data_IF_364367671206
#
_entry.id   IF_364367671206
#
_cell.length_a   1.000
_cell.length_b   1.000
_cell.length_c   1.000
_cell.angle_alpha   90.00
_cell.angle_beta   90.00
_cell.angle_gamma   90.00
#
_symmetry.space_group_name_H-M   'P 1'
#
loop_
_entity.id
_entity.type
_entity.pdbx_description
1 polymer ?
#
# COMPACT_ATOMS: atom_id res chain seq x y z
N UNK A 1 -5.45 8.70 -23.41
CA UNK A 1 -4.24 7.59 -22.92
C UNK A 1 -5.07 6.22 -23.86
N UNK A 2 -4.49 5.19 -23.84
CA UNK A 2 -4.94 4.02 -24.47
C UNK A 2 -5.19 3.16 -22.94
N UNK A 3 -6.69 2.33 -22.86
CA UNK A 3 -7.20 1.59 -22.19
C UNK A 3 -5.81 1.30 -21.09
N UNK A 4 -6.22 0.93 -19.52
CA UNK A 4 -5.46 0.27 -18.66
C UNK A 4 -5.85 -1.43 -18.88
N UNK A 5 -5.14 -2.02 -19.31
CA UNK A 5 -4.82 -3.18 -19.51
C UNK A 5 -4.31 -4.00 -18.24
N UNK A 6 -4.60 -6.04 -18.33
CA UNK A 6 -4.73 -6.40 -17.39
C UNK A 6 -2.29 -6.19 -17.24
N UNK A 7 -1.89 -6.57 -18.63
CA UNK A 7 -0.53 -6.73 -18.75
C UNK A 7 0.21 -5.31 -17.58
N UNK A 8 -0.57 -3.92 -18.11
CA UNK A 8 -0.11 -2.89 -17.37
C UNK A 8 0.15 -3.38 -15.43
N UNK A 9 -1.53 -3.31 -15.42
CA UNK A 9 -1.72 -3.64 -13.62
C UNK A 9 -0.71 -4.53 -13.45
N UNK A 10 -0.22 -5.35 -13.80
CA UNK A 10 0.55 -6.75 -13.21
C UNK A 10 1.45 -6.39 -13.18
N UNK A 11 2.19 -5.34 -14.57
CA UNK A 11 3.72 -5.16 -14.63
C UNK A 11 4.04 -3.96 -13.27
N UNK A 12 3.12 -3.28 -13.07
CA UNK A 12 3.29 -2.23 -12.10
C UNK A 12 3.46 -2.54 -10.38
N UNK A 13 2.56 -4.14 -10.22
CA UNK A 13 2.35 -4.73 -9.21
C UNK A 13 3.94 -5.52 -8.88
N UNK A 14 4.15 -6.26 -10.31
CA UNK A 14 5.59 -6.81 -9.62
C UNK A 14 6.74 -6.17 -9.46
N UNK A 15 6.68 -4.96 -10.15
CA UNK A 15 7.70 -3.58 -10.57
C UNK A 15 7.54 -3.26 -8.32
N UNK A 16 6.23 -2.77 -8.44
CA UNK A 16 6.33 -2.60 -6.86
C UNK A 16 6.31 -3.40 -5.95
N UNK A 17 6.51 -4.50 -6.13
CA UNK A 17 6.77 -5.34 -5.06
C UNK A 17 8.11 -5.96 -5.02
N UNK A 18 8.70 -6.03 -6.23
CA UNK A 18 9.92 -5.88 -6.06
C UNK A 18 11.08 -4.62 -5.56
N UNK A 19 10.64 -3.56 -5.71
CA UNK A 19 10.52 -2.36 -5.07
C UNK A 19 10.68 -2.30 -3.43
N UNK A 20 9.83 -2.92 -3.05
CA UNK A 20 9.20 -3.52 -1.66
C UNK A 20 9.97 -4.50 -1.32
N UNK A 21 11.24 -5.36 -2.27
CA UNK A 21 11.77 -6.52 -1.42
C UNK A 21 12.87 -5.99 -1.28
N UNK A 22 13.47 -4.37 -1.34
CA UNK A 22 14.70 -4.04 -1.71
C UNK A 22 15.26 -3.51 -0.57
N UNK A 23 14.01 -3.40 0.38
CA UNK A 23 14.38 -2.82 1.91
C UNK A 23 15.38 -4.19 3.11
N UNK A 24 16.15 -3.88 3.82
CA UNK A 24 16.95 -4.07 4.10
C UNK A 24 16.07 -4.65 5.40
N UNK A 25 15.65 -3.27 6.27
CA UNK A 25 14.66 -3.41 7.35
C UNK A 25 13.49 -5.04 6.99
N UNK A 26 13.55 -6.20 8.19
CA UNK A 26 12.45 -7.13 8.09
C UNK A 26 10.73 -6.50 7.90
N UNK A 27 11.02 -5.52 8.90
CA UNK A 27 9.64 -5.01 9.25
C UNK A 27 9.21 -4.24 8.19
N UNK A 28 9.62 -3.61 7.26
CA UNK A 28 9.22 -2.66 6.61
C UNK A 28 9.16 -3.81 5.19
N UNK A 29 10.25 -4.16 4.72
CA UNK A 29 10.04 -5.19 3.85
C UNK A 29 8.68 -5.97 3.78
N UNK A 30 8.24 -6.36 4.54
CA UNK A 30 6.99 -7.52 4.97
C UNK A 30 5.99 -6.67 5.16
N UNK A 31 5.88 -5.04 5.87
CA UNK A 31 4.73 -4.33 5.75
C UNK A 31 4.79 -3.49 4.14
N UNK A 32 5.37 -3.29 3.32
CA UNK A 32 5.26 -3.04 1.83
C UNK A 32 5.12 -3.84 0.97
N UNK A 33 5.25 -5.09 1.14
CA UNK A 33 4.47 -6.13 0.34
C UNK A 33 3.41 -6.60 0.94
N UNK A 34 3.00 -6.74 2.21
CA UNK A 34 1.80 -6.83 2.31
C UNK A 34 0.90 -5.51 1.79
N UNK A 35 1.22 -4.66 2.11
CA UNK A 35 0.42 -3.41 1.44
C UNK A 35 0.09 -3.36 0.36
N UNK A 36 1.45 -3.65 -0.66
CA UNK A 36 1.32 -4.13 -2.05
C UNK A 36 0.38 -5.24 -2.74
N UNK A 37 0.03 -6.16 -1.69
CA UNK A 37 -0.84 -7.27 -2.48
C UNK A 37 -2.44 -6.29 -2.06
N UNK A 38 -2.43 -6.35 -0.75
CA UNK A 38 -3.86 -5.47 -0.68
C UNK A 38 -4.11 -4.56 -1.36
N UNK A 39 -3.57 -3.41 -1.94
CA UNK A 39 -4.07 -2.51 -2.86
C UNK A 39 -4.05 -3.05 -4.18
N UNK A 40 -3.40 -4.01 -4.44
CA UNK A 40 -3.48 -3.91 -5.88
C UNK A 40 -4.50 -4.95 -6.30
N UNK A 41 -5.30 -6.30 -5.28
CA UNK A 41 -5.89 -6.96 -4.63
C UNK A 41 -7.30 -7.11 -5.81
N UNK A 42 -8.05 -5.87 -5.25
CA UNK A 42 -9.04 -4.66 -6.21
C UNK A 42 -9.15 -4.88 -8.19
N UNK A 43 -7.93 -4.38 -8.19
CA UNK A 43 -7.43 -3.96 -9.55
C UNK A 43 -7.13 -5.48 -10.39
N UNK A 44 -6.63 -6.12 -9.71
CA UNK A 44 -5.97 -7.47 -9.82
C UNK A 44 -7.34 -8.34 -10.82
N UNK A 45 -8.26 -8.58 -9.33
CA UNK A 45 -9.44 -9.13 -9.68
C UNK A 45 -10.37 -8.11 -9.92
N UNK A 46 -10.74 -7.41 -10.59
CA UNK A 46 -11.40 -6.51 -11.26
C UNK A 46 -10.88 -6.95 -13.21
N UNK A 47 -9.78 -7.46 -13.18
CA UNK A 47 -9.45 -7.58 -14.39
C UNK A 47 -9.20 -9.63 -15.04
N UNK A 48 -9.63 -9.86 -13.96
CA UNK A 48 -10.17 -11.29 -13.98
C UNK A 48 -8.54 -11.99 -13.46
N UNK A 49 -7.95 -11.47 -12.68
CA UNK A 49 -7.11 -11.94 -11.81
C UNK A 49 -7.14 -12.84 -10.34
N UNK A 50 -6.34 -13.99 -10.09
CA UNK A 50 -6.44 -14.40 -8.95
C UNK A 50 -5.61 -13.51 -7.89
N UNK A 51 -5.91 -12.65 -6.90
CA UNK A 51 -4.71 -12.01 -5.63
C UNK A 51 -4.92 -13.27 -4.40
N UNK A 52 -3.72 -12.84 -3.67
CA UNK A 52 -4.39 -13.66 -2.60
C UNK A 52 -5.67 -12.92 -1.73
N UNK A 53 -5.97 -14.34 -1.50
CA UNK A 53 -7.77 -14.28 -0.99
C UNK A 53 -7.99 -13.27 0.47
N UNK A 54 -6.47 -13.24 1.50
CA UNK A 54 -6.67 -12.42 2.53
C UNK A 54 -6.62 -10.70 2.18
N UNK A 55 -5.69 -10.74 0.91
CA UNK A 55 -5.61 -9.19 0.17
C UNK A 55 -6.68 -9.17 -0.05
N UNK A 56 -7.39 -9.18 -0.79
CA UNK A 56 -8.90 -9.08 -1.41
C UNK A 56 -9.88 -9.04 -0.28
N UNK A 57 -9.88 -9.92 0.78
CA UNK A 57 -10.87 -9.47 2.00
C UNK A 57 -10.74 -8.30 2.66
N UNK A 58 -9.07 -8.05 3.25
CA UNK A 58 -9.01 -6.58 3.40
C UNK A 58 -9.25 -5.42 2.70
N UNK A 59 -8.89 -5.31 1.64
CA UNK A 59 -9.60 -4.47 0.53
C UNK A 59 -11.10 -4.20 0.61
N UNK A 60 -12.02 -5.63 0.63
CA UNK A 60 -13.27 -5.21 0.79
C UNK A 60 -14.00 -4.93 1.48
N UNK A 61 -12.88 -5.07 2.70
CA UNK A 61 -13.45 -4.58 4.03
C UNK A 61 -13.23 -2.99 4.66
N UNK A 62 -11.94 -2.43 3.58
CA UNK A 62 -12.15 -0.79 3.65
C UNK A 62 -12.44 -0.75 1.86
N UNK A 63 -13.62 -1.01 1.82
CA UNK A 63 -14.39 -0.47 0.81
C UNK A 63 -13.95 -0.80 -0.67
N UNK A 64 -12.72 -0.89 -0.88
CA UNK A 64 -11.99 -1.61 -2.15
C UNK A 64 -12.65 -2.82 -2.72
N UNK A 65 -13.76 -2.66 -3.51
CA UNK A 65 -14.36 -4.50 -4.11
C UNK A 65 -13.90 -3.93 -5.45
N UNK A 66 -13.54 -5.20 -5.95
CA UNK A 66 -13.21 -5.65 -7.19
C UNK A 66 -14.50 -4.51 -8.26
N UNK A 67 -15.83 -4.97 -8.10
CA UNK A 67 -16.69 -4.15 -8.77
C UNK A 67 -16.97 -2.99 -8.18
N UNK A 68 -16.41 -2.21 -7.99
CA UNK A 68 -15.89 -0.90 -7.70
C UNK A 68 -14.69 0.21 -8.31
N UNK A 69 -14.00 -1.20 -8.72
CA UNK A 69 -12.81 -0.50 -10.49
C UNK A 69 -13.00 -0.92 -11.30
N UNK A 70 -14.17 0.82 -11.88
CA UNK A 70 -14.34 0.96 -12.99
C UNK A 70 -13.15 1.51 -13.76
N UNK A 71 -13.44 1.39 -15.16
CA UNK A 71 -12.28 2.07 -15.88
C UNK A 71 -11.98 3.03 -15.11
N UNK A 72 -12.21 4.36 -14.97
CA UNK A 72 -11.84 5.61 -14.78
C UNK A 72 -10.97 5.52 -13.54
N UNK A 73 -11.48 4.75 -12.66
CA UNK A 73 -10.91 4.18 -11.44
C UNK A 73 -9.32 3.45 -11.59
N UNK A 74 -9.36 2.34 -13.13
CA UNK A 74 -8.26 1.95 -13.33
C UNK A 74 -7.28 2.86 -13.44
N UNK A 75 -7.49 3.93 -14.23
CA UNK A 75 -6.53 4.86 -14.76
C UNK A 75 -6.30 5.61 -13.50
N UNK A 76 -7.19 6.51 -12.77
CA UNK A 76 -6.53 6.86 -11.84
C UNK A 76 -5.37 6.32 -10.80
N UNK A 77 -6.06 5.00 -10.37
CA UNK A 77 -5.31 3.57 -9.95
C UNK A 77 -3.74 4.30 -10.31
N UNK A 78 -3.90 3.57 -11.73
CA UNK A 78 -2.11 3.46 -11.91
C UNK A 78 -1.68 4.88 -12.05
N UNK A 79 -2.06 6.01 -12.73
CA UNK A 79 -0.90 6.96 -11.89
C UNK A 79 -0.21 7.40 -11.07
N UNK A 80 -1.39 7.21 -10.04
CA UNK A 80 -1.06 6.97 -8.48
C UNK A 80 -0.05 6.14 -7.86
N UNK A 81 -0.18 5.06 -8.50
CA UNK A 81 0.67 3.92 -8.04
C UNK A 81 1.82 4.06 -9.15
N UNK A 82 2.10 4.55 -10.23
CA UNK A 82 3.19 5.12 -10.47
C UNK A 82 4.39 6.18 -9.47
N UNK A 83 3.40 7.03 -9.42
CA UNK A 83 3.97 7.96 -8.09
C UNK A 83 4.39 7.01 -7.29
N UNK A 84 4.04 6.78 -6.64
CA UNK A 84 4.15 5.67 -5.47
C UNK A 84 5.62 4.68 -5.47
N UNK A 85 5.05 3.91 -6.87
CA UNK A 85 6.56 3.55 -7.23
C UNK A 85 7.73 4.10 -7.28
N UNK A 86 7.51 5.56 -7.73
CA UNK A 86 8.75 6.23 -7.79
C UNK A 86 9.27 6.54 -6.43
N UNK A 87 8.09 6.65 -5.42
CA UNK A 87 8.55 7.24 -4.18
C UNK A 87 9.40 5.64 -3.40
N UNK A 88 8.88 5.17 -3.63
CA UNK A 88 9.02 3.78 -3.10
C UNK A 88 10.64 3.52 -3.49
N UNK A 89 11.17 3.08 -4.47
CA UNK A 89 12.09 3.18 -5.17
C UNK A 89 13.26 4.17 -4.25
N UNK A 90 12.99 5.40 -4.30
CA UNK A 90 13.26 6.51 -3.75
C UNK A 90 13.76 6.26 -2.29
N UNK A 91 12.79 5.85 -1.31
CA UNK A 91 12.70 5.64 0.11
C UNK A 91 13.65 4.30 -0.14
N UNK A 92 13.81 3.03 -0.81
CA UNK A 92 14.61 2.07 -0.79
C UNK A 92 16.20 2.44 -0.99
N UNK A 93 16.13 3.45 -1.99
CA UNK A 93 18.10 3.40 -2.04
C UNK A 93 18.12 4.65 -0.91
N UNK A 94 17.37 5.32 -0.58
CA UNK A 94 18.08 5.98 0.90
C UNK A 94 18.25 5.16 1.83
N UNK A 95 17.40 4.31 2.18
CA UNK A 95 17.42 2.98 2.91
C UNK A 95 18.61 2.21 3.01
N UNK A 96 19.00 1.80 2.12
CA UNK A 96 20.03 1.63 1.43
C UNK A 96 21.26 2.45 2.12
N UNK A 97 21.53 3.93 1.24
CA UNK A 97 22.35 5.02 1.66
C UNK A 97 22.69 4.85 3.43
N UNK A 98 21.62 4.98 4.26
CA UNK A 98 21.73 5.54 5.36
C UNK A 98 22.33 4.09 6.41
N UNK A 99 22.51 3.08 5.58
CA UNK A 99 23.02 1.55 6.04
C UNK A 99 22.24 0.81 6.61
N UNK A 100 21.12 0.90 6.80
CA UNK A 100 19.69 0.05 8.07
C UNK A 100 20.36 0.08 9.35
N UNK A 101 21.00 1.48 9.55
CA UNK A 101 21.61 1.54 10.96
C UNK A 101 20.84 2.29 11.48
N UNK A 102 19.63 1.49 12.53
CA UNK A 102 19.81 1.73 13.88
C UNK A 102 20.08 0.59 14.90
N UNK A 103 21.12 0.79 15.41
CA UNK A 103 21.91 -0.37 16.46
C UNK A 103 20.86 -0.28 17.72
N UNK A 104 19.99 0.68 17.82
CA UNK A 104 19.19 0.99 19.09
C UNK A 104 18.10 0.65 18.66
N UNK A 105 17.41 0.73 17.03
CA UNK A 105 16.20 0.43 17.04
C UNK A 105 15.05 1.26 16.97
N UNK A 106 15.78 2.56 16.85
CA UNK A 106 15.06 4.14 17.13
C UNK A 106 15.32 4.69 15.51
N UNK A 107 14.37 4.48 14.69
CA UNK A 107 13.36 5.53 12.90
C UNK A 107 14.26 6.65 13.38
N UNK A 108 14.95 7.19 12.48
CA UNK A 108 15.19 8.45 12.21
C UNK A 108 14.00 9.16 11.48
N UNK A 109 13.93 10.47 12.25
CA UNK A 109 12.65 11.64 11.74
C UNK A 109 12.59 11.59 10.63
N UNK A 110 13.69 11.64 9.46
CA UNK A 110 13.73 11.77 8.57
C UNK A 110 12.69 10.19 7.63
N UNK A 111 13.02 9.47 7.74
CA UNK A 111 11.86 7.80 7.79
C UNK A 111 10.35 7.78 8.37
N UNK A 112 10.53 8.46 9.32
CA UNK A 112 9.04 8.43 9.31
C UNK A 112 8.21 9.51 8.62
N UNK A 113 8.91 10.78 8.29
CA UNK A 113 8.17 11.30 7.37
C UNK A 113 7.60 10.73 5.92
N UNK A 114 9.24 10.11 5.35
CA UNK A 114 9.25 9.15 4.25
C UNK A 114 7.82 7.80 4.06
N UNK A 115 7.65 7.27 5.53
CA UNK A 115 6.75 6.35 5.67
C UNK A 115 5.45 7.12 5.49
N UNK A 116 5.19 8.19 6.14
CA UNK A 116 3.61 9.16 5.96
C UNK A 116 3.99 9.99 4.69
N UNK A 117 4.75 9.98 3.71
CA UNK A 117 4.20 10.26 2.35
C UNK A 117 4.21 9.51 1.53
N UNK A 118 4.47 8.44 1.57
CA UNK A 118 4.31 6.78 1.08
C UNK A 118 3.11 6.10 1.71
N UNK A 119 2.68 6.42 3.16
CA UNK A 119 1.28 5.78 3.45
C UNK A 119 0.62 7.30 2.82
N UNK A 120 0.54 8.43 3.22
CA UNK A 120 -0.64 9.33 2.49
C UNK A 120 -0.96 9.16 0.90
N UNK A 121 0.35 8.47 0.20
CA UNK A 121 0.02 8.06 -1.16
C UNK A 121 -0.73 6.94 -1.22
N UNK A 122 -0.23 5.90 -0.53
CA UNK A 122 -0.73 4.99 -0.72
C UNK A 122 -2.14 4.77 0.13
N UNK A 123 -2.52 5.55 1.12
CA UNK A 123 -3.94 6.06 1.75
C UNK A 123 -4.73 6.63 1.03
N UNK A 124 -4.45 7.76 0.04
CA UNK A 124 -5.47 8.43 -0.67
C UNK A 124 -6.05 7.87 -1.58
N UNK A 125 -5.80 6.35 -2.04
CA UNK A 125 -7.14 5.74 -2.22
C UNK A 125 -8.07 5.19 -1.52
N UNK A 126 -8.21 5.81 -0.05
CA UNK A 126 -8.99 5.46 0.87
C UNK A 126 -9.39 6.65 1.35
N UNK A 127 -8.95 8.04 1.18
CA UNK A 127 -10.05 8.82 1.27
C UNK A 127 -10.54 9.85 0.73
N UNK A 128 -11.77 9.05 -0.40
CA UNK A 128 -13.00 9.35 -1.07
C UNK A 128 -13.43 8.85 0.46
N UNK A 129 -14.08 9.91 1.44
CA UNK A 129 -15.09 9.91 2.12
C UNK A 129 -16.18 9.50 1.99
N UNK A 130 -16.66 8.48 2.39
CA UNK A 130 -18.45 8.72 2.96
C UNK A 130 -18.31 9.88 4.56
N UNK A 131 -18.95 10.53 4.17
CA UNK A 131 -18.77 11.32 5.04
C UNK A 131 -19.95 10.83 6.58
N UNK A 132 -19.36 11.42 7.78
CA UNK A 132 -20.30 10.54 9.20
C UNK A 132 -19.78 9.49 9.40
N UNK A 133 -18.59 8.92 10.72
CA UNK A 133 -19.21 8.41 11.60
C UNK A 133 -18.01 8.75 12.65
N UNK A 134 -18.32 8.94 13.85
CA UNK A 134 -17.76 9.66 14.88
C UNK A 134 -17.24 8.31 15.65
N UNK A 135 -16.00 8.23 16.06
CA UNK A 135 -15.63 6.72 16.44
C UNK A 135 -15.70 7.09 17.76
N UNK A 136 -16.38 6.71 18.79
CA UNK A 136 -16.47 6.55 20.35
C UNK A 136 -15.64 5.28 20.81
N UNK A 137 -14.55 5.72 21.22
CA UNK A 137 -13.55 4.92 21.64
C UNK A 137 -13.96 4.30 23.29
N UNK A 138 -13.86 3.16 23.07
CA UNK A 138 -14.25 2.03 24.55
C UNK A 138 -12.69 1.49 24.85
N UNK A 139 -12.63 1.90 26.14
CA UNK A 139 -11.32 1.81 26.91
C UNK A 139 -11.51 0.33 27.28
N UNK A 140 -10.01 -0.25 26.92
CA UNK A 140 -9.50 -1.84 27.40
C UNK A 140 -9.45 -1.91 28.62
N UNK A 141 -10.57 -2.61 29.57
CA UNK A 141 -9.94 -3.23 30.35
C UNK A 141 -8.99 -4.77 30.56
N UNK A 142 -8.08 -4.51 31.25
CA UNK A 142 -7.30 -5.91 30.61
C UNK A 142 -7.82 -6.44 32.32
N UNK A 143 -7.65 -7.97 31.52
CA UNK A 143 -8.24 -9.08 32.42
C UNK A 143 -7.43 -9.71 33.00
N UNK A 144 -7.31 -9.58 34.61
CA UNK A 144 -6.57 -10.83 35.32
C UNK A 144 -7.28 -11.23 36.72
N UNK A 145 -8.13 -12.27 36.07
CA UNK A 145 -8.76 -13.29 37.10
C UNK A 145 -9.58 -12.73 38.48
#
# INVERSE_FOLDING_TARGET
MPPVTHAQVKALYEATRAAASTFSSYNFRMYFLRRTDEVFAPALAALGDTPPAAALAAAKAAGNAPNNMTRERLEAFMGEREAALAALKRSGITNAMIGGISHDGSQPEEFKKIISIVDDKMDAVYTLKPQNQTITLHKLIPNTI
#
